data_IF_764324878281
#
_entry.id   IF_764324878281
#
_cell.length_a   1.000
_cell.length_b   1.000
_cell.length_c   1.000
_cell.angle_alpha   90.00
_cell.angle_beta   90.00
_cell.angle_gamma   90.00
#
_symmetry.space_group_name_H-M   'P 1'
#
loop_
_entity.id
_entity.type
_entity.pdbx_description
1 polymer ?
#
# COMPACT_ATOMS: atom_id res chain seq x y z
N UNK A 1 12.41 -16.17 7.10
CA UNK A 1 11.52 -15.63 7.07
C UNK A 1 10.92 -15.29 8.51
N UNK A 2 10.81 -14.10 9.24
CA UNK A 2 9.92 -14.06 10.36
C UNK A 2 8.37 -13.83 10.35
N UNK A 3 8.00 -14.26 10.56
CA UNK A 3 6.21 -14.64 10.73
C UNK A 3 5.99 -13.00 11.25
N UNK A 4 5.15 -12.27 10.95
CA UNK A 4 4.13 -11.38 12.25
C UNK A 4 2.97 -11.74 12.35
N UNK A 5 2.47 -11.65 13.21
CA UNK A 5 1.33 -12.35 13.83
C UNK A 5 0.32 -10.96 14.43
N UNK A 6 -0.56 -10.60 13.70
CA UNK A 6 -1.10 -9.78 14.35
C UNK A 6 -2.87 -10.09 14.65
N UNK A 7 -2.64 -9.54 16.19
CA UNK A 7 -4.12 -9.98 17.09
C UNK A 7 -5.37 -9.64 16.56
N UNK A 8 -4.85 -7.95 16.07
CA UNK A 8 -5.96 -7.17 15.93
C UNK A 8 -5.88 -6.38 14.50
N UNK A 9 -6.68 -7.32 13.83
CA UNK A 9 -6.02 -6.53 11.98
C UNK A 9 -6.71 -4.99 11.96
N UNK A 10 -7.72 -4.57 12.63
CA UNK A 10 -8.66 -3.50 12.50
C UNK A 10 -7.53 -2.46 12.91
N UNK A 11 -7.48 -2.42 14.43
CA UNK A 11 -6.07 -1.78 15.26
C UNK A 11 -4.88 -1.43 13.90
N UNK A 12 -4.50 -2.16 13.46
CA UNK A 12 -3.32 -2.53 12.97
C UNK A 12 -3.67 -1.17 11.43
N UNK A 13 -4.26 -1.58 10.86
CA UNK A 13 -4.67 -0.67 9.63
C UNK A 13 -5.20 0.59 9.87
N UNK A 14 -5.91 1.03 11.65
CA UNK A 14 -5.74 2.18 11.63
C UNK A 14 -4.76 3.05 12.13
N UNK A 15 -4.00 1.98 13.39
CA UNK A 15 -2.52 2.75 12.90
C UNK A 15 -1.58 3.33 12.27
N UNK A 16 -1.88 2.17 10.88
CA UNK A 16 -0.93 2.56 9.54
C UNK A 16 -1.62 3.72 9.17
N UNK A 17 -3.16 3.66 8.59
CA UNK A 17 -3.34 4.88 8.43
C UNK A 17 -2.60 6.63 8.93
N UNK A 18 -3.21 6.27 10.32
CA UNK A 18 -2.18 7.32 11.02
C UNK A 18 -1.07 7.88 11.11
N UNK A 19 -0.08 6.59 10.98
CA UNK A 19 1.66 6.58 10.62
C UNK A 19 1.46 6.99 9.58
N UNK A 20 1.13 6.54 8.63
CA UNK A 20 1.49 6.43 7.06
C UNK A 20 2.39 5.23 7.33
N UNK A 21 2.98 5.28 5.55
CA UNK A 21 4.19 4.45 5.65
C UNK A 21 4.99 5.44 4.48
N UNK A 22 6.27 5.24 5.43
CA UNK A 22 7.28 6.24 4.78
C UNK A 22 8.05 5.23 3.53
N UNK A 23 8.13 4.01 3.26
CA UNK A 23 8.66 2.95 2.59
C UNK A 23 7.77 3.49 1.31
N UNK A 24 6.73 3.45 1.37
CA UNK A 24 5.80 3.41 0.49
C UNK A 24 5.84 5.77 0.20
N UNK A 25 6.26 6.22 0.97
CA UNK A 25 6.20 7.57 0.49
C UNK A 25 4.92 8.12 1.18
N UNK A 26 4.34 7.62 1.84
CA UNK A 26 2.95 8.21 2.54
C UNK A 26 3.26 8.57 4.09
N UNK A 27 3.19 10.39 4.40
CA UNK A 27 3.54 10.75 5.48
C UNK A 27 2.19 10.41 6.26
N UNK A 28 2.57 10.70 7.89
CA UNK A 28 1.48 10.16 8.88
C UNK A 28 0.57 11.87 8.49
N UNK A 29 -0.38 11.20 9.54
CA UNK A 29 -1.30 12.48 8.90
C UNK A 29 -1.65 13.75 9.74
N UNK A 30 -0.41 13.77 10.47
CA UNK A 30 -0.09 15.26 11.13
C UNK A 30 1.10 15.86 9.96
N UNK A 31 1.45 15.60 9.21
CA UNK A 31 2.53 16.28 8.46
C UNK A 31 1.63 16.72 6.73
N UNK A 32 3.02 17.63 6.17
CA UNK A 32 2.30 17.87 4.89
C UNK A 32 2.65 16.58 3.65
N UNK A 33 1.48 16.75 2.74
CA UNK A 33 1.85 16.18 1.54
C UNK A 33 3.43 15.96 0.89
N UNK A 34 4.27 17.00 0.87
CA UNK A 34 5.18 17.11 0.47
C UNK A 34 6.67 17.19 1.25
N UNK A 35 6.16 16.48 2.77
CA UNK A 35 7.35 16.28 3.78
C UNK A 35 8.25 15.44 3.41
N UNK A 36 8.34 14.54 2.40
CA UNK A 36 9.50 13.92 2.18
C UNK A 36 10.52 14.14 1.15
N UNK A 37 9.44 14.75 -0.07
CA UNK A 37 10.21 15.33 -1.51
C UNK A 37 10.89 16.87 -0.94
N UNK A 38 10.38 17.55 -0.12
CA UNK A 38 11.23 18.64 0.56
C UNK A 38 12.50 17.87 1.32
N UNK A 39 12.56 16.88 2.05
CA UNK A 39 13.31 16.76 2.70
C UNK A 39 13.15 17.01 4.15
N UNK A 40 12.41 18.01 4.77
CA UNK A 40 11.39 18.02 6.12
C UNK A 40 11.36 16.86 6.67
N UNK A 41 11.43 16.69 8.48
CA UNK A 41 10.73 16.25 9.58
C UNK A 41 9.59 15.97 9.18
N UNK A 42 8.91 15.10 9.60
CA UNK A 42 7.61 14.63 9.51
C UNK A 42 7.06 15.46 11.16
N UNK A 43 5.94 15.47 11.15
CA UNK A 43 5.39 16.27 12.70
C UNK A 43 5.38 14.75 13.67
N UNK A 44 5.71 14.50 15.11
CA UNK A 44 6.03 13.61 15.55
C UNK A 44 4.31 13.15 16.10
N UNK A 45 4.21 11.89 15.92
CA UNK A 45 3.22 11.21 16.66
C UNK A 45 3.33 10.44 17.56
N UNK A 46 3.12 10.37 18.84
CA UNK A 46 3.32 9.87 19.79
C UNK A 46 2.52 8.54 20.21
N UNK A 47 2.77 7.67 20.39
CA UNK A 47 2.49 5.86 20.46
C UNK A 47 0.86 6.82 21.12
N UNK A 48 0.70 7.05 22.50
CA UNK A 48 0.14 7.58 23.27
C UNK A 48 -1.17 7.86 22.99
N UNK A 49 -0.94 9.02 21.89
CA UNK A 49 -1.85 9.58 20.90
C UNK A 49 -2.67 8.30 19.89
N UNK A 50 -1.93 8.55 19.29
CA UNK A 50 -2.41 6.70 18.64
C UNK A 50 -3.41 6.04 19.54
N UNK A 51 -3.04 5.55 20.51
CA UNK A 51 -3.83 4.42 21.40
C UNK A 51 -4.82 5.46 21.84
N UNK A 52 -5.04 6.81 22.31
CA UNK A 52 -6.27 7.30 22.53
C UNK A 52 -7.64 7.61 21.74
N UNK A 53 -6.97 7.80 19.81
CA UNK A 53 -7.49 7.71 19.39
C UNK A 53 -8.39 6.67 18.42
N UNK A 54 -7.51 5.08 19.08
CA UNK A 54 -7.99 3.85 18.33
C UNK A 54 -9.70 3.59 18.99
N UNK A 55 -10.20 3.23 17.72
CA UNK A 55 -11.26 2.96 18.19
C UNK A 55 -12.99 4.17 17.97
N UNK A 56 -12.19 5.35 17.97
CA UNK A 56 -12.88 6.51 17.38
C UNK A 56 -12.70 7.41 16.30
N UNK A 57 -13.96 8.14 15.81
CA UNK A 57 -14.28 8.54 14.79
C UNK A 57 -13.16 9.77 14.61
N UNK A 58 -12.62 9.87 13.52
CA UNK A 58 -11.60 10.28 12.89
C UNK A 58 -12.14 12.23 13.03
N UNK A 59 -13.34 12.08 12.97
CA UNK A 59 -14.22 13.38 12.72
C UNK A 59 -14.11 13.78 14.53
N UNK A 60 -13.89 13.02 15.39
CA UNK A 60 -14.09 13.13 16.67
C UNK A 60 -12.78 14.43 17.06
N UNK A 61 -11.76 13.92 16.48
CA UNK A 61 -10.35 14.33 17.25
C UNK A 61 -9.48 14.58 16.24
N UNK A 62 -9.80 15.29 14.87
CA UNK A 62 -9.33 15.80 13.57
C UNK A 62 -9.56 17.03 13.22
N UNK A 63 -8.57 18.19 13.18
CA UNK A 63 -8.91 19.47 12.56
C UNK A 63 -9.36 19.02 11.40
N UNK A 64 -9.75 20.23 10.16
CA UNK A 64 -10.10 20.11 8.53
C UNK A 64 -8.97 19.10 7.87
N UNK A 65 -7.48 20.10 8.86
CA UNK A 65 -6.42 19.41 7.59
C UNK A 65 -6.11 18.04 8.12
N UNK A 66 -6.39 17.60 9.08
CA UNK A 66 -6.04 16.16 9.95
C UNK A 66 -6.84 15.51 9.34
N UNK A 67 -7.90 15.65 9.16
CA UNK A 67 -9.39 14.69 8.20
C UNK A 67 -8.97 14.68 7.33
N UNK A 68 -8.56 15.71 6.14
CA UNK A 68 -8.19 15.27 4.91
C UNK A 68 -6.90 14.70 4.51
N UNK A 69 -6.03 14.80 5.38
CA UNK A 69 -4.95 14.00 5.04
C UNK A 69 -4.86 12.18 6.23
N UNK A 70 -5.79 12.35 6.97
CA UNK A 70 -6.44 11.04 7.61
C UNK A 70 -7.33 10.36 5.87
N UNK A 71 -8.36 11.31 5.89
CA UNK A 71 -9.16 9.89 4.55
C UNK A 71 -7.98 9.77 3.24
N UNK A 72 -6.52 10.63 3.05
CA UNK A 72 -5.93 10.45 2.16
C UNK A 72 -4.86 9.27 2.29
N UNK A 73 -4.36 9.11 3.81
CA UNK A 73 -4.04 8.09 3.68
C UNK A 73 -4.65 6.43 3.97
N UNK A 74 -6.13 6.71 4.61
CA UNK A 74 -7.19 5.73 4.74
C UNK A 74 -7.27 4.89 2.64
N UNK A 75 -7.24 6.23 2.02
CA UNK A 75 -7.58 5.66 0.38
C UNK A 75 -5.98 4.83 0.20
N UNK A 76 -4.94 5.41 0.57
CA UNK A 76 -3.45 4.64 0.08
C UNK A 76 -3.04 3.26 0.92
N UNK A 77 -3.77 3.14 2.49
CA UNK A 77 -3.27 1.76 2.94
C UNK A 77 -4.35 1.26 3.45
N UNK A 78 -5.40 1.22 3.39
CA UNK A 78 -6.92 0.72 3.67
C UNK A 78 -7.80 -0.39 2.36
N UNK A 79 -7.57 -1.11 1.88
CA UNK A 79 -7.90 -1.70 0.69
C UNK A 79 -9.67 -1.58 0.29
N UNK A 80 -10.02 -1.40 2.00
CA UNK A 80 -12.13 -1.40 1.70
C UNK A 80 -12.34 -0.23 1.12
N UNK A 81 -11.19 1.14 1.08
CA UNK A 81 -11.50 2.71 0.61
C UNK A 81 -10.57 2.48 -0.73
N UNK A 82 -10.31 1.56 -1.37
CA UNK A 82 -9.70 2.32 -2.79
C UNK A 82 -10.96 2.79 -3.49
N UNK A 83 -10.74 3.53 -4.19
CA UNK A 83 -11.31 4.79 -5.15
C UNK A 83 -12.25 3.54 -5.84
N UNK A 84 -13.49 3.60 -6.76
CA UNK A 84 -14.45 2.68 -7.23
C UNK A 84 -14.08 2.96 -8.71
N UNK A 85 -13.19 3.95 -9.55
CA UNK A 85 -12.63 3.97 -10.39
C UNK A 85 -11.66 3.80 -10.96
N UNK A 86 -10.29 2.92 -10.20
CA UNK A 86 -9.38 2.50 -10.12
C UNK A 86 -9.79 1.05 -9.97
N UNK A 87 -10.77 0.53 -9.21
CA UNK A 87 -11.03 -0.75 -9.05
C UNK A 87 -12.12 -1.09 -10.36
N UNK A 88 -12.53 -0.27 -11.21
CA UNK A 88 -13.41 -0.69 -12.42
C UNK A 88 -12.12 -0.55 -13.59
N UNK A 89 -10.74 0.25 -13.51
CA UNK A 89 -10.13 -0.04 -14.20
C UNK A 89 -8.94 -0.99 -14.39
N UNK A 90 -8.80 -1.20 -13.34
CA UNK A 90 -7.62 -2.39 -12.53
C UNK A 90 -8.87 -4.16 -13.68
N UNK A 91 -9.98 -3.69 -13.03
CA UNK A 91 -10.84 -5.56 -13.37
C UNK A 91 -10.83 -4.92 -15.15
N UNK A 92 -11.16 -3.85 -15.69
CA UNK A 92 -10.90 -3.92 -17.23
C UNK A 92 -9.98 -4.34 -18.20
N UNK A 93 -8.46 -4.01 -17.06
CA UNK A 93 -7.35 -4.48 -17.90
C UNK A 93 -6.99 -5.57 -17.54
N UNK A 94 -7.45 -6.13 -16.35
CA UNK A 94 -7.42 -7.75 -15.74
C UNK A 94 -7.64 -8.62 -16.99
N UNK A 95 -9.06 -8.11 -17.30
CA UNK A 95 -10.52 -8.87 -17.87
C UNK A 95 -9.69 -8.46 -19.65
N UNK A 96 -9.16 -7.77 -19.96
CA UNK A 96 -8.53 -7.36 -21.48
C UNK A 96 -7.65 -7.97 -21.27
N UNK A 97 -6.95 -8.37 -20.09
CA UNK A 97 -5.42 -8.79 -20.31
C UNK A 97 -5.60 -10.20 -20.98
N UNK A 98 -4.63 -10.53 -22.35
CA UNK A 98 -4.62 -11.26 -22.98
C UNK A 98 -2.58 -11.58 -23.09
N UNK A 99 -2.57 -13.47 -21.91
CA UNK A 99 -1.30 -13.53 -22.09
C UNK A 99 -0.80 -13.74 -23.28
N UNK A 100 1.33 -13.45 -23.47
CA UNK A 100 1.53 -13.65 -24.50
C UNK A 100 1.75 -15.08 -24.78
N UNK A 101 1.42 -15.37 -26.04
CA UNK A 101 2.06 -16.48 -26.58
C UNK A 101 3.30 -17.43 -25.77
N UNK A 102 3.64 -18.27 -25.14
CA UNK A 102 4.64 -19.07 -24.04
C UNK A 102 5.33 -19.66 -24.80
N UNK A 103 5.20 -19.72 -26.07
CA UNK A 103 6.27 -19.96 -27.23
C UNK A 103 7.42 -19.43 -27.48
N UNK A 104 7.75 -18.13 -26.97
CA UNK A 104 8.78 -17.58 -26.97
C UNK A 104 9.70 -17.76 -25.49
N UNK A 105 9.13 -17.91 -24.66
CA UNK A 105 9.40 -18.07 -23.16
C UNK A 105 10.90 -19.11 -23.34
N UNK A 106 10.82 -20.32 -24.08
CA UNK A 106 11.92 -21.45 -24.30
C UNK A 106 12.81 -20.39 -24.92
N UNK A 107 12.49 -19.89 -26.43
CA UNK A 107 13.85 -19.21 -26.81
C UNK A 107 14.75 -18.25 -26.10
N UNK A 108 14.12 -17.85 -25.54
CA UNK A 108 14.23 -16.56 -24.31
C UNK A 108 15.46 -17.22 -23.53
N UNK A 109 14.91 -18.16 -22.98
CA UNK A 109 15.44 -18.70 -21.91
C UNK A 109 16.54 -19.61 -22.21
N UNK A 110 16.66 -20.08 -23.47
CA UNK A 110 18.00 -20.44 -24.27
C UNK A 110 19.35 -19.65 -24.40
N UNK A 111 18.48 -18.67 -25.17
CA UNK A 111 19.65 -17.07 -25.59
C UNK A 111 19.66 -17.06 -24.08
N UNK A 112 19.25 -16.74 -23.00
CA UNK A 112 19.72 -15.71 -22.18
C UNK A 112 20.42 -16.75 -21.03
N UNK A 113 20.63 -18.62 -21.22
CA UNK A 113 21.23 -19.19 -20.46
C UNK A 113 20.74 -19.51 -19.57
N UNK A 114 19.62 -19.38 -19.23
CA UNK A 114 18.50 -19.55 -17.78
C UNK A 114 18.24 -20.94 -17.93
N UNK A 115 19.39 -21.73 -17.81
CA UNK A 115 19.18 -22.93 -17.52
C UNK A 115 18.03 -23.31 -16.41
N UNK A 116 18.30 -23.43 -14.97
CA UNK A 116 17.04 -23.45 -14.17
C UNK A 116 15.68 -22.66 -14.49
N UNK A 117 15.78 -21.83 -15.22
CA UNK A 117 14.28 -21.57 -15.29
C UNK A 117 13.87 -22.70 -16.39
N UNK A 118 15.06 -23.38 -17.04
CA UNK A 118 14.32 -24.22 -18.65
C UNK A 118 13.94 -25.08 -17.52
N UNK A 119 14.11 -25.83 -16.54
CA UNK A 119 13.65 -26.77 -16.07
C UNK A 119 12.06 -27.11 -15.34
N UNK A 120 12.15 -25.27 -15.03
CA UNK A 120 10.51 -25.55 -14.17
C UNK A 120 9.81 -24.66 -15.34
N UNK A 121 10.04 -25.06 -16.95
CA UNK A 121 9.46 -23.91 -17.94
C UNK A 121 7.81 -24.29 -18.04
N UNK A 122 7.69 -25.48 -17.56
CA UNK A 122 5.80 -25.36 -17.30
C UNK A 122 5.16 -24.66 -15.96
N UNK A 123 5.73 -23.84 -15.41
CA UNK A 123 5.20 -23.14 -14.90
C UNK A 123 4.99 -21.95 -14.63
N UNK A 124 5.57 -21.41 -16.26
CA UNK A 124 5.08 -20.36 -16.96
C UNK A 124 4.28 -20.38 -17.77
#
# INVERSE_FOLDING_TARGET
KKYVTCSNPARYVHEHILRGDRGDGVPNFLSSDDVFVTGKRQTPLATKKVDAWNGKDPEDYCDERMLRNYRRNQQLVDLDFIPENIIEQTNEIFDNYKLNERSKIFNYFVKNKMRNMMDVIHDF
#
